data_IF_000417551634
#
_entry.id   IF_000417551634
#
_cell.length_a   1.000
_cell.length_b   1.000
_cell.length_c   1.000
_cell.angle_alpha   90.00
_cell.angle_beta   90.00
_cell.angle_gamma   90.00
#
_symmetry.space_group_name_H-M   'P 1'
#
loop_
_entity.id
_entity.type
_entity.pdbx_description
1 polymer ?
#
# COMPACT_ATOMS: atom_id res chain seq x y z
N UNK A 1 13.42 7.35 -10.59
CA UNK A 1 12.82 6.60 -9.19
C UNK A 1 11.33 7.42 -8.42
N UNK A 2 10.39 7.09 -8.80
CA UNK A 2 9.52 7.44 -8.23
C UNK A 2 8.89 7.41 -6.84
N UNK A 3 9.16 7.16 -5.72
CA UNK A 3 8.18 7.31 -4.72
C UNK A 3 7.51 8.32 -4.63
N UNK A 4 5.76 7.93 -4.75
CA UNK A 4 4.92 8.79 -4.78
C UNK A 4 5.19 9.89 -3.75
N UNK A 5 5.77 10.80 -3.88
CA UNK A 5 6.49 11.75 -3.17
C UNK A 5 4.79 13.06 -2.56
N UNK A 6 4.07 12.37 -3.06
CA UNK A 6 2.51 13.17 -2.77
C UNK A 6 1.82 11.93 -1.66
N UNK A 7 2.39 12.82 -0.61
CA UNK A 7 1.40 12.70 0.70
C UNK A 7 0.14 12.59 0.09
N UNK A 8 -0.60 12.47 0.13
CA UNK A 8 -2.06 12.81 0.55
C UNK A 8 -2.37 13.76 1.02
N UNK A 9 -3.16 15.16 0.75
CA UNK A 9 -3.00 15.96 1.44
C UNK A 9 -3.60 15.91 3.11
N UNK A 10 -4.21 14.43 3.13
CA UNK A 10 -4.19 14.25 4.92
C UNK A 10 -2.86 13.80 5.26
N UNK A 11 -1.77 13.43 4.74
CA UNK A 11 -0.19 13.18 4.83
C UNK A 11 -0.01 11.40 5.07
N UNK A 12 -0.78 10.88 3.94
CA UNK A 12 -0.49 9.85 3.99
C UNK A 12 0.30 9.27 2.46
N UNK A 13 1.07 8.29 3.22
CA UNK A 13 1.69 7.48 1.75
C UNK A 13 0.54 6.47 1.60
N UNK A 14 0.42 6.95 0.14
CA UNK A 14 -0.67 5.56 -0.84
C UNK A 14 0.27 4.72 -1.23
N UNK A 15 -0.08 3.67 -1.52
CA UNK A 15 0.00 2.52 -2.45
C UNK A 15 -0.69 1.87 -2.89
N UNK A 16 -0.80 1.70 -4.18
CA UNK A 16 -1.91 0.45 -4.79
C UNK A 16 -1.23 -0.61 -5.61
N UNK A 17 -1.90 -1.72 -4.99
CA UNK A 17 -1.38 -3.19 -5.73
C UNK A 17 -2.63 -4.03 -6.29
N UNK A 18 -2.46 -4.91 -7.15
CA UNK A 18 -3.35 -5.87 -7.31
C UNK A 18 -3.98 -6.74 -6.47
N UNK A 19 -5.25 -6.42 -6.22
CA UNK A 19 -5.96 -7.78 -5.39
C UNK A 19 -5.59 -9.07 -5.41
N UNK A 20 -5.35 -9.67 -6.64
CA UNK A 20 -4.62 -10.87 -6.76
C UNK A 20 -3.59 -11.54 -6.31
N UNK A 21 -2.72 -10.23 -6.24
CA UNK A 21 -1.01 -10.32 -6.25
C UNK A 21 -1.07 -10.33 -4.85
N UNK A 22 -1.92 -8.99 -3.62
CA UNK A 22 -1.74 -9.05 -2.50
C UNK A 22 -3.04 -9.99 -1.58
N UNK A 23 -3.60 -10.82 -1.86
CA UNK A 23 -4.53 -12.01 -1.65
C UNK A 23 -4.17 -12.06 0.02
N UNK A 24 -3.20 -13.34 -0.78
CA UNK A 24 -2.48 -13.92 0.88
C UNK A 24 -1.88 -13.00 1.87
N UNK A 25 -1.74 -11.85 1.59
CA UNK A 25 -0.94 -10.56 2.39
C UNK A 25 -1.60 -9.98 3.08
N UNK A 26 -2.77 -9.58 1.98
CA UNK A 26 -4.18 -9.23 3.32
C UNK A 26 -3.78 -9.27 4.71
N UNK A 27 -4.35 -10.32 5.03
CA UNK A 27 -4.35 -10.85 6.54
C UNK A 27 -3.69 -10.51 7.46
N UNK A 28 -1.94 -10.36 6.96
CA UNK A 28 -1.38 -9.85 7.88
C UNK A 28 -1.24 -8.33 7.46
N UNK A 29 -0.96 -7.91 6.62
CA UNK A 29 -1.50 -6.47 6.32
C UNK A 29 -2.77 -5.44 7.31
N UNK A 30 -3.72 -6.34 7.09
CA UNK A 30 -5.02 -6.34 8.06
C UNK A 30 -4.74 -6.03 9.70
N UNK A 31 -3.58 -6.48 9.78
CA UNK A 31 -3.25 -6.49 11.71
C UNK A 31 -2.39 -5.62 11.75
N UNK A 32 -1.65 -4.91 10.82
CA UNK A 32 -0.96 -3.52 10.97
C UNK A 32 -1.82 -2.59 11.58
N UNK A 33 -1.78 -1.99 12.16
CA UNK A 33 -2.78 -0.99 13.28
C UNK A 33 -2.13 0.50 12.71
N UNK A 34 -1.03 0.64 11.98
CA UNK A 34 -1.05 1.55 11.38
C UNK A 34 -1.30 1.53 9.73
N UNK A 35 -1.88 0.53 9.13
CA UNK A 35 -2.09 0.74 7.70
C UNK A 35 -3.46 0.49 7.75
N UNK A 36 -3.84 1.25 6.69
CA UNK A 36 -5.21 1.51 6.41
C UNK A 36 -5.40 0.72 4.90
N UNK A 37 -6.55 -0.16 4.61
CA UNK A 37 -6.53 -0.57 3.23
C UNK A 37 -7.93 -0.70 2.89
N UNK A 38 -7.92 -0.51 1.66
CA UNK A 38 -9.53 0.51 1.09
C UNK A 38 -9.38 -0.73 -0.36
N UNK A 39 -10.37 -0.89 -0.36
CA UNK A 39 -10.81 -2.13 -1.84
C UNK A 39 -11.16 -1.02 -2.65
N UNK A 40 -10.84 -1.49 -3.82
CA UNK A 40 -11.17 -0.51 -5.28
C UNK A 40 -11.02 -1.35 -6.24
N UNK A 41 -12.25 -1.95 -6.89
CA UNK A 41 -12.38 -2.33 -8.05
C UNK A 41 -11.59 -3.64 -8.57
N UNK A 42 -10.98 -4.79 -7.78
CA UNK A 42 -9.93 -5.14 -8.09
C UNK A 42 -8.42 -4.78 -7.92
N UNK A 43 -8.19 -3.54 -7.34
CA UNK A 43 -7.06 -2.83 -6.27
C UNK A 43 -7.59 -2.95 -5.10
N UNK A 44 -6.40 -3.35 -4.36
CA UNK A 44 -5.89 -2.64 -2.89
C UNK A 44 -5.10 -1.35 -2.69
N UNK A 45 -5.51 -0.18 -1.94
CA UNK A 45 -5.52 0.85 -1.52
C UNK A 45 -4.54 0.79 -0.24
N UNK A 46 -3.09 0.73 -0.47
CA UNK A 46 -2.89 0.94 1.02
C UNK A 46 -1.90 2.20 1.50
N UNK A 47 -2.76 2.83 2.25
CA UNK A 47 -2.38 4.00 3.31
C UNK A 47 -1.87 3.88 4.47
N UNK A 48 -0.89 4.91 4.89
CA UNK A 48 0.35 4.64 6.17
C UNK A 48 0.73 5.74 5.87
N UNK A 49 0.88 6.88 7.59
CA UNK A 49 1.47 7.96 7.56
C UNK A 49 2.91 7.53 7.56
N UNK A 50 3.57 6.53 8.04
CA UNK A 50 5.25 5.87 7.68
C UNK A 50 5.48 5.50 6.84
N UNK A 51 6.88 6.36 6.69
CA UNK A 51 7.44 6.36 5.07
C UNK A 51 8.20 5.05 5.06
N UNK A 52 8.94 4.37 6.12
CA UNK A 52 9.11 3.43 6.62
C UNK A 52 8.22 2.57 6.35
N UNK A 53 7.00 2.02 6.57
CA UNK A 53 6.38 1.41 6.71
C UNK A 53 5.83 1.31 4.65
N UNK A 54 5.92 2.30 4.44
CA UNK A 54 5.64 2.46 3.26
C UNK A 54 6.56 2.31 2.14
N UNK A 55 7.70 2.65 2.46
CA UNK A 55 8.90 1.99 1.72
C UNK A 55 8.99 0.43 1.79
N UNK A 56 8.87 -0.31 3.46
CA UNK A 56 8.65 -1.63 2.97
C UNK A 56 7.92 -2.24 2.48
N UNK A 57 7.00 -1.90 2.29
CA UNK A 57 5.55 -2.53 1.22
C UNK A 57 5.99 -2.10 -0.01
N UNK A 58 6.33 -1.19 -0.02
CA UNK A 58 6.47 -0.67 -1.79
C UNK A 58 7.98 -1.91 -2.20
N UNK A 59 8.85 -2.26 -1.66
CA UNK A 59 10.17 -3.16 -2.10
C UNK A 59 9.49 -4.42 -1.59
N UNK A 60 8.57 -4.91 -0.77
CA UNK A 60 8.31 -6.87 -0.56
C UNK A 60 7.24 -6.56 -1.81
N UNK A 61 6.66 -5.93 -2.19
CA UNK A 61 5.24 -5.72 -3.31
C UNK A 61 5.26 -4.93 -4.29
N UNK A 62 6.58 -4.34 -4.98
CA UNK A 62 6.78 -4.25 -6.04
C UNK A 62 6.33 -4.55 -7.43
N UNK A 63 6.38 -5.59 -6.93
CA UNK A 63 5.88 -6.89 -8.46
C UNK A 63 4.30 -6.92 -8.72
N UNK A 64 3.54 -6.83 -7.54
CA UNK A 64 1.94 -6.52 -7.27
C UNK A 64 1.51 -5.42 -7.55
N UNK A 65 2.63 -3.87 -8.09
CA UNK A 65 2.09 -2.60 -8.26
C UNK A 65 1.52 -2.63 -10.00
N UNK A 66 0.08 -2.28 -9.58
CA UNK A 66 -0.25 -2.01 -11.03
C UNK A 66 0.05 -0.88 -11.56
N UNK A 67 0.83 -0.53 -12.23
CA UNK A 67 1.93 0.54 -13.18
C UNK A 67 1.06 0.60 -14.35
#
# INVERSE_FOLDING_TARGET
>A
MTVLERKDPEGYYVLVFNKNCLKSELDSLSKLSSVILEDYSGNIIVKTKSRRIASKLFKKFVKCIDT
#
